data_IF_799003758628
#
_entry.id   IF_799003758628
#
_cell.length_a   1.000
_cell.length_b   1.000
_cell.length_c   1.000
_cell.angle_alpha   90.00
_cell.angle_beta   90.00
_cell.angle_gamma   90.00
#
_symmetry.space_group_name_H-M   'P 1'
#
loop_
_entity.id
_entity.type
_entity.pdbx_description
1 polymer ?
#
# COMPACT_ATOMS: atom_id res chain seq x y z
N UNK A 1 2.77 -11.89 -14.79
CA UNK A 1 1.89 -11.20 -14.27
C UNK A 1 1.23 -12.35 -13.05
N UNK A 2 1.29 -11.02 -11.60
CA UNK A 2 0.57 -12.11 -10.74
C UNK A 2 -0.81 -12.08 -10.90
N UNK A 3 -1.25 -13.41 -10.70
CA UNK A 3 -2.91 -13.32 -10.83
C UNK A 3 -4.02 -12.59 -9.76
N UNK A 4 -3.25 -12.50 -8.67
CA UNK A 4 -4.23 -11.39 -7.64
C UNK A 4 -4.39 -10.19 -8.01
N UNK A 5 -5.74 -9.56 -7.40
CA UNK A 5 -5.79 -8.50 -7.88
C UNK A 5 -5.22 -7.82 -6.44
N UNK A 6 -4.09 -6.80 -6.74
CA UNK A 6 -3.68 -5.93 -5.59
C UNK A 6 -4.33 -4.32 -5.16
N UNK A 7 -4.39 -5.15 -4.07
CA UNK A 7 -4.82 -3.51 -3.14
C UNK A 7 -3.84 -3.02 -2.52
N UNK A 8 -3.03 -1.91 -3.04
CA UNK A 8 -2.19 -0.86 -2.30
C UNK A 8 -2.69 0.31 -1.54
N UNK A 9 -2.43 0.48 -0.16
CA UNK A 9 -2.85 1.59 0.70
C UNK A 9 -1.72 2.06 1.20
N UNK A 10 -1.37 3.75 1.06
CA UNK A 10 -0.71 4.15 2.03
C UNK A 10 -1.03 5.71 2.72
N UNK A 11 -1.45 6.80 3.42
CA UNK A 11 -0.98 7.65 4.03
C UNK A 11 -0.22 7.96 5.76
N UNK A 12 -1.29 9.58 5.99
CA UNK A 12 0.08 9.70 7.48
C UNK A 12 -0.32 9.04 8.66
N UNK A 13 -1.86 8.54 8.56
CA UNK A 13 -2.77 8.03 9.17
C UNK A 13 -3.33 6.89 9.18
N UNK A 14 -3.43 5.98 9.68
CA UNK A 14 -4.97 4.85 9.67
C UNK A 14 -4.79 3.67 9.18
N UNK A 15 -3.79 3.80 8.37
CA UNK A 15 -2.80 2.64 7.43
C UNK A 15 -3.44 1.11 8.44
N UNK A 16 -2.64 0.85 8.92
CA UNK A 16 -2.87 -0.69 9.59
C UNK A 16 -4.22 -0.63 10.17
N UNK A 17 -5.29 0.09 10.65
CA UNK A 17 -6.34 0.18 11.01
C UNK A 17 -7.35 -0.41 9.56
N UNK A 18 -6.95 0.33 8.09
CA UNK A 18 -8.09 0.18 7.36
C UNK A 18 -7.40 -1.21 6.64
N UNK A 19 -5.71 -1.49 6.88
CA UNK A 19 -5.42 -2.44 6.18
C UNK A 19 -6.19 -3.66 7.31
N UNK A 20 -6.50 -3.66 8.27
CA UNK A 20 -6.65 -4.45 8.98
C UNK A 20 -8.11 -4.96 8.86
N UNK A 21 -9.29 -3.63 8.84
CA UNK A 21 -10.50 -3.96 8.55
C UNK A 21 -11.01 -4.42 6.69
N UNK A 22 -10.23 -3.71 5.41
CA UNK A 22 -9.57 -4.83 4.70
C UNK A 22 -10.02 -5.99 4.61
N UNK A 23 -8.51 -6.55 5.32
CA UNK A 23 -8.61 -7.93 5.54
C UNK A 23 -9.53 -9.04 6.02
N UNK A 24 -10.16 -8.50 7.29
CA UNK A 24 -11.17 -9.16 8.15
C UNK A 24 -12.49 -9.44 6.76
N UNK A 25 -12.84 -8.33 6.29
CA UNK A 25 -14.12 -8.17 5.49
C UNK A 25 -13.34 -9.32 4.45
N UNK A 26 -12.10 -9.19 3.78
CA UNK A 26 -11.91 -9.87 2.83
C UNK A 26 -11.73 -11.59 3.22
N UNK A 27 -11.76 -11.84 4.67
CA UNK A 27 -12.01 -13.43 5.12
C UNK A 27 -13.18 -14.02 5.06
N UNK A 28 -14.22 -12.79 4.76
CA UNK A 28 -15.61 -13.52 4.95
C UNK A 28 -15.94 -13.41 3.57
N UNK A 29 -15.01 -12.96 2.72
CA UNK A 29 -15.30 -13.28 0.97
C UNK A 29 -14.93 -14.53 0.77
N UNK A 30 -13.11 -15.11 1.17
CA UNK A 30 -12.38 -16.10 0.53
C UNK A 30 -12.02 -16.88 1.88
N UNK A 31 -11.35 -17.97 1.91
CA UNK A 31 -10.64 -18.45 2.85
C UNK A 31 -9.00 -17.73 2.45
N UNK A 32 -8.67 -17.91 3.86
CA UNK A 32 -7.32 -17.35 4.29
C UNK A 32 -6.39 -17.82 3.31
N UNK A 33 -5.96 -19.04 2.75
CA UNK A 33 -4.83 -19.36 1.32
C UNK A 33 -5.26 -18.87 0.43
N UNK A 34 -6.27 -17.60 0.09
CA UNK A 34 -6.29 -17.09 -0.90
C UNK A 34 -6.23 -15.57 -0.97
N UNK A 35 -5.50 -15.04 0.37
CA UNK A 35 -5.43 -13.53 0.60
C UNK A 35 -4.06 -13.82 0.77
N UNK A 36 -3.04 -12.89 0.67
CA UNK A 36 -1.93 -12.31 1.08
C UNK A 36 -2.21 -11.12 1.36
N UNK A 37 -1.58 -10.70 2.87
CA UNK A 37 -1.43 -9.46 3.69
C UNK A 37 0.00 -9.16 4.04
N UNK A 38 -0.14 -7.85 3.83
CA UNK A 38 1.11 -6.94 4.92
C UNK A 38 1.22 -7.71 6.37
N UNK A 39 2.12 -8.49 6.20
CA UNK A 39 2.65 -8.48 7.77
C UNK A 39 3.01 -6.74 8.85
N UNK A 40 2.20 -6.63 9.59
CA UNK A 40 1.97 -5.46 10.40
C UNK A 40 2.99 -5.51 11.12
N UNK A 41 3.66 -6.82 11.61
CA UNK A 41 5.31 -6.54 12.66
C UNK A 41 6.47 -6.78 11.31
N UNK A 42 6.35 -6.58 10.63
CA UNK A 42 7.34 -5.90 9.87
C UNK A 42 7.56 -4.93 9.48
N UNK A 43 9.00 -4.39 9.50
CA UNK A 43 9.60 -3.37 9.40
C UNK A 43 9.28 -3.13 7.91
N UNK A 44 8.61 -1.52 7.41
CA UNK A 44 8.00 -1.35 5.89
C UNK A 44 9.30 -1.78 4.53
N UNK A 45 10.75 -1.80 4.98
CA UNK A 45 11.74 -2.40 3.91
C UNK A 45 11.18 -3.53 3.37
N UNK A 46 10.64 -4.88 4.69
CA UNK A 46 11.27 -5.82 4.40
C UNK A 46 9.50 -6.49 4.17
N UNK A 47 8.24 -6.15 4.67
CA UNK A 47 6.97 -6.34 4.67
C UNK A 47 6.50 -6.31 3.33
N UNK A 48 6.75 -5.53 2.38
CA UNK A 48 6.31 -5.44 0.49
C UNK A 48 6.73 -6.87 0.19
N UNK A 49 8.08 -6.98 -0.05
CA UNK A 49 8.37 -8.00 -0.67
C UNK A 49 8.37 -9.51 -0.09
N UNK A 50 8.17 -9.31 0.95
CA UNK A 50 7.70 -10.92 1.85
C UNK A 50 6.28 -10.90 1.36
N UNK A 51 5.47 -9.88 1.56
CA UNK A 51 3.60 -10.34 1.22
C UNK A 51 4.32 -10.53 0.02
N UNK A 52 4.59 -10.19 -1.30
CA UNK A 52 5.35 -10.57 -2.50
C UNK A 52 4.79 -12.20 -2.54
N UNK A 53 6.16 -12.25 -1.66
CA UNK A 53 6.70 -14.01 -2.10
C UNK A 53 5.65 -14.79 -1.57
N UNK A 54 4.75 -14.57 -0.44
CA UNK A 54 3.49 -15.02 0.09
C UNK A 54 2.45 -15.69 -1.07
N UNK A 55 2.81 -15.17 -2.28
CA UNK A 55 1.40 -14.89 -3.64
C UNK A 55 1.55 -15.93 -4.02
N UNK A 56 0.94 -16.81 -4.59
CA UNK A 56 0.52 -17.68 -5.07
C UNK A 56 -0.43 -17.99 -6.54
N UNK A 57 -0.03 -18.91 -7.13
CA UNK A 57 -1.17 -18.80 -8.52
C UNK A 57 -2.87 -18.96 -7.77
N UNK A 58 -2.75 -19.64 -6.76
CA UNK A 58 -4.42 -19.16 -6.21
C UNK A 58 -4.88 -17.90 -5.77
N UNK A 59 -3.90 -17.32 -5.21
CA UNK A 59 -4.11 -16.05 -4.67
C UNK A 59 -5.15 -15.62 -5.42
N UNK A 60 -6.41 -14.59 -4.30
CA UNK A 60 -7.36 -13.83 -4.74
C UNK A 60 -7.40 -12.42 -5.42
N UNK A 61 -6.77 -11.87 -3.70
CA UNK A 61 -6.40 -10.59 -3.33
C UNK A 61 -4.46 -10.72 -2.79
N UNK A 62 -4.39 -9.66 -3.02
CA UNK A 62 -3.07 -9.33 -2.35
C UNK A 62 -2.96 -7.73 -1.56
N UNK A 63 -3.33 -7.42 -0.65
CA UNK A 63 -3.26 -6.31 0.19
C UNK A 63 -1.84 -6.30 0.74
N UNK A 64 -1.75 -5.17 0.59
CA UNK A 64 -0.38 -4.17 0.85
C UNK A 64 -0.43 -2.89 1.58
N UNK A 65 -0.24 -2.25 2.88
CA UNK A 65 0.61 -1.67 2.91
C UNK A 65 1.80 -1.01 3.07
N UNK A 66 2.36 0.06 2.43
CA UNK A 66 2.80 1.28 1.98
C UNK A 66 3.52 1.83 2.55
N UNK A 67 4.36 1.56 3.91
CA UNK A 67 4.78 2.98 4.29
C UNK A 67 5.73 3.31 3.83
N UNK A 68 6.04 4.67 3.69
CA UNK A 68 7.45 5.65 3.15
C UNK A 68 7.41 7.32 4.37
N UNK A 69 8.62 7.39 4.36
CA UNK A 69 9.34 8.03 5.13
C UNK A 69 10.14 8.63 4.70
N UNK A 70 11.06 8.66 3.41
CA UNK A 70 11.68 9.20 2.58
C UNK A 70 11.60 9.02 0.96
N UNK A 71 12.10 10.25 -0.08
CA UNK A 71 11.79 10.25 -0.90
C UNK A 71 12.26 9.05 -1.78
N UNK A 72 11.72 8.77 -3.00
CA UNK A 72 12.35 6.99 -3.58
C UNK A 72 11.64 5.67 -3.01
N UNK A 73 11.15 6.06 -1.85
CA UNK A 73 10.65 4.79 -0.98
C UNK A 73 9.56 4.40 -2.03
N UNK A 74 8.68 4.94 -1.99
CA UNK A 74 7.33 4.71 -2.90
C UNK A 74 7.46 3.91 -3.97
N UNK A 75 8.58 4.62 -5.04
CA UNK A 75 8.87 3.82 -6.25
C UNK A 75 9.69 2.49 -5.79
N UNK A 76 10.48 2.19 -5.34
CA UNK A 76 11.02 1.22 -4.58
C UNK A 76 9.43 -0.07 -4.49
N UNK A 77 8.92 0.56 -3.53
CA UNK A 77 7.41 -0.67 -3.40
C UNK A 77 7.06 -0.56 -4.51
N UNK A 78 7.02 0.07 -5.62
CA UNK A 78 6.50 0.14 -6.76
C UNK A 78 6.77 -1.07 -7.93
N UNK A 79 7.92 -1.37 -8.02
CA UNK A 79 9.16 -2.41 -8.62
C UNK A 79 8.30 -3.65 -8.26
N UNK A 80 7.80 -3.67 -7.29
CA UNK A 80 7.06 -5.07 -6.94
C UNK A 80 5.88 -5.07 -6.92
N UNK A 81 5.30 -4.02 -6.41
CA UNK A 81 3.51 -3.94 -6.47
C UNK A 81 3.33 -3.16 -7.82
N UNK A 82 1.88 -4.06 -7.80
CA UNK A 82 1.56 -3.61 -9.49
C UNK A 82 0.10 -3.38 -9.10
N UNK A 83 -0.46 -2.48 -8.29
CA UNK A 83 -1.99 -2.23 -7.58
C UNK A 83 -2.96 -1.93 -8.99
N UNK A 84 -4.22 -2.56 -8.32
CA UNK A 84 -5.63 -2.58 -9.67
C UNK A 84 -5.85 -1.06 -8.40
N UNK A 85 -6.02 -1.51 -7.16
CA UNK A 85 -6.81 -0.39 -6.43
C UNK A 85 -5.47 0.29 -5.04
N UNK A 86 -5.56 1.66 -4.98
CA UNK A 86 -5.05 2.34 -4.64
C UNK A 86 -5.74 3.39 -3.29
N UNK A 87 -5.53 3.21 -2.28
CA UNK A 87 -6.05 4.11 -1.01
C UNK A 87 -5.14 4.54 -0.33
N UNK A 88 -5.64 5.96 -0.39
CA UNK A 88 -4.93 7.39 0.40
C UNK A 88 -5.84 7.31 1.35
N UNK A 89 -5.46 6.96 2.91
CA UNK A 89 -6.09 7.61 4.01
C UNK A 89 -6.30 8.74 4.17
N UNK A 90 -4.93 9.50 3.66
CA UNK A 90 -4.71 10.67 4.12
C UNK A 90 -3.37 11.40 4.43
N UNK A 91 -3.32 12.26 4.20
CA UNK A 91 -2.12 13.54 3.97
C UNK A 91 -2.15 14.54 5.40
N UNK A 92 -1.40 14.44 6.03
CA UNK A 92 -0.47 15.22 7.02
C UNK A 92 0.96 15.66 6.72
N UNK A 93 1.30 16.61 7.79
CA UNK A 93 2.77 16.84 7.41
C UNK A 93 3.94 16.29 8.66
N UNK A 94 3.33 14.81 8.73
CA UNK A 94 4.24 14.16 9.08
C UNK A 94 5.90 13.49 8.67
N UNK A 95 6.88 13.32 9.29
CA UNK A 95 8.31 13.50 8.48
C UNK A 95 8.39 14.29 7.71
N UNK A 96 7.86 15.44 7.63
CA UNK A 96 8.52 16.97 6.86
C UNK A 96 9.73 17.38 7.42
N UNK A 97 10.71 17.22 8.17
CA UNK A 97 11.49 17.53 9.00
C UNK A 97 12.78 16.86 7.81
N UNK A 98 13.88 17.69 8.04
CA UNK A 98 15.13 17.31 6.82
C UNK A 98 15.30 16.15 6.66
N UNK A 99 15.26 15.74 7.76
CA UNK A 99 15.84 14.18 7.54
C UNK A 99 15.06 13.37 7.08
N UNK A 100 13.72 13.45 6.97
CA UNK A 100 12.63 12.50 6.19
C UNK A 100 12.44 13.30 5.01
N UNK A 101 11.29 14.03 4.36
CA UNK A 101 10.69 14.27 3.12
C UNK A 101 10.96 15.80 3.18
N UNK A 102 11.88 16.37 3.99
CA UNK A 102 11.71 17.80 4.17
C UNK A 102 11.08 18.38 3.96
N UNK A 103 9.80 18.14 3.06
CA UNK A 103 8.63 19.40 3.01
C UNK A 103 7.27 18.70 3.35
N UNK A 104 6.41 19.08 3.07
CA UNK A 104 4.59 18.67 2.78
C UNK A 104 4.67 18.32 1.32
N UNK A 105 4.85 19.11 0.24
CA UNK A 105 4.89 18.92 -1.02
C UNK A 105 6.03 18.10 -1.63
N UNK A 106 7.22 17.43 -0.75
CA UNK A 106 7.91 16.01 -1.33
C UNK A 106 6.87 15.01 -0.46
N UNK A 107 6.48 14.59 0.29
CA UNK A 107 5.21 13.74 1.72
C UNK A 107 3.99 13.43 0.39
N UNK A 108 3.40 15.32 -0.35
CA UNK A 108 2.40 14.83 -1.35
C UNK A 108 3.20 13.99 -2.60
N UNK A 109 4.15 14.42 -3.15
CA UNK A 109 4.94 13.60 -3.87
C UNK A 109 5.25 12.50 -4.32
N UNK A 110 5.52 11.89 -2.86
CA UNK A 110 5.65 10.70 -2.79
C UNK A 110 4.88 9.91 -2.98
N UNK A 111 3.64 10.13 -2.21
CA UNK A 111 2.43 9.25 -1.73
C UNK A 111 1.73 9.33 -2.96
N UNK A 112 2.05 10.39 -4.00
CA UNK A 112 1.03 10.36 -5.09
C UNK A 112 1.96 9.17 -6.19
N UNK A 113 2.63 8.98 -6.13
CA UNK A 113 2.78 7.85 -7.57
C UNK A 113 2.50 6.82 -6.86
N UNK A 114 1.78 6.19 -5.93
CA UNK A 114 1.07 5.38 -6.05
C UNK A 114 -0.11 5.64 -6.68
N UNK A 115 -1.21 6.67 -6.93
CA UNK A 115 -1.74 7.01 -8.58
C UNK A 115 -1.19 6.68 -9.27
N UNK A 116 -0.25 7.13 -9.72
CA UNK A 116 0.14 7.46 -11.03
C UNK A 116 0.86 5.79 -11.85
N UNK A 117 0.43 4.91 -10.48
CA UNK A 117 1.23 3.62 -10.80
C UNK A 117 -0.14 2.69 -11.32
N UNK A 118 -1.56 3.39 -10.70
CA UNK A 118 -2.44 2.70 -11.35
C UNK A 118 -2.90 2.36 -12.44
N UNK A 119 -3.46 1.22 -13.42
CA UNK A 119 -3.48 1.34 -14.72
C UNK A 119 -4.44 2.27 -15.09
N UNK A 120 -5.01 2.03 -16.01
CA UNK A 120 -5.98 3.17 -16.75
C UNK A 120 -7.87 2.83 -16.28
N UNK A 121 -8.03 1.16 -15.95
CA UNK A 121 -9.07 0.97 -15.57
C UNK A 121 -8.98 0.79 -13.70
N UNK A 122 -7.89 1.82 -13.18
CA UNK A 122 -7.78 1.10 -11.98
C UNK A 122 -9.12 2.39 -11.11
N UNK A 123 -8.65 1.53 -9.76
CA UNK A 123 -9.51 2.50 -8.97
C UNK A 123 -8.63 3.47 -7.44
N UNK A 124 -9.05 4.51 -7.94
CA UNK A 124 -8.56 5.43 -6.49
C UNK A 124 -9.61 5.91 -5.62
N UNK A 125 -9.01 5.66 -4.28
CA UNK A 125 -10.09 5.87 -3.11
C UNK A 125 -9.05 6.71 -2.33
N UNK A 126 -9.45 8.20 -2.40
CA UNK A 126 -8.92 8.99 -1.53
C UNK A 126 -9.96 9.80 -0.62
N UNK A 127 -9.67 10.32 0.23
CA UNK A 127 -10.03 10.83 1.51
C UNK A 127 -10.20 12.23 1.18
N UNK A 128 -11.69 12.75 0.78
CA UNK A 128 -12.11 14.07 0.44
C UNK A 128 -12.16 15.07 1.37
N UNK A 129 -11.72 15.33 2.62
CA UNK A 129 -12.00 16.14 3.51
C UNK A 129 -10.36 16.60 3.16
#
# INVERSE_FOLDING_TARGET
MIPATQIALTGSFGKTTTTNIIYKLLCEIYPLNKISVTDINLDTTFNVPITALKIKPWTKVALFELGVDHVGEMSKHLEIVHPQIAIITGITPVHTDKEHFGSLENLIKEKRKLLEALPENGYAILNYD
#
